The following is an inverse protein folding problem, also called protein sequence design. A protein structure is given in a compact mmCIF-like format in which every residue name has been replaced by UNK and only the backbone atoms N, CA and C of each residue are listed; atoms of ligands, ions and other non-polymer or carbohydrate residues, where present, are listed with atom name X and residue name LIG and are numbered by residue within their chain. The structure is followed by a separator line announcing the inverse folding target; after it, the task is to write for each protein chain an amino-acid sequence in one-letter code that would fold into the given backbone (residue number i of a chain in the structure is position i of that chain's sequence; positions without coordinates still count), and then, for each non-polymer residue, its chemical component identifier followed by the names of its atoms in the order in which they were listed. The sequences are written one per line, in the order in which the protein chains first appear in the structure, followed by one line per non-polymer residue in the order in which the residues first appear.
data_IF_582116705830
#
_entry.id   IF_582116705830
#
_cell.length_a   1.000
_cell.length_b   1.000
_cell.length_c   1.000
_cell.angle_alpha   90.00
_cell.angle_beta   90.00
_cell.angle_gamma   90.00
#
_symmetry.space_group_name_H-M   'P 1'
#
loop_
_entity.id
_entity.type
_entity.pdbx_description
1 polymer ?
#
# COMPACT_ATOMS: atom_id res chain seq x y z
N UNK A 1 35.00 8.63 -19.74
CA UNK A 1 34.41 7.25 -19.82
C UNK A 1 33.59 7.65 -21.34
N UNK A 2 33.90 6.39 -21.85
CA UNK A 2 33.75 6.41 -23.46
C UNK A 2 32.15 6.12 -23.97
N UNK A 3 31.78 6.53 -25.36
CA UNK A 3 29.85 6.73 -25.55
C UNK A 3 30.00 5.18 -25.84
N UNK A 4 30.08 4.09 -25.78
CA UNK A 4 29.62 3.14 -25.98
C UNK A 4 29.33 2.48 -24.34
N UNK A 5 30.08 2.99 -23.47
CA UNK A 5 29.44 2.64 -22.21
C UNK A 5 28.43 3.73 -21.90
N UNK A 6 28.14 4.84 -22.27
CA UNK A 6 27.06 5.62 -21.63
C UNK A 6 26.51 5.23 -22.94
N UNK A 7 25.86 4.84 -24.38
CA UNK A 7 24.77 4.15 -25.20
C UNK A 7 24.24 2.73 -24.45
N UNK A 8 24.99 1.81 -23.35
CA UNK A 8 24.82 0.68 -22.96
C UNK A 8 24.25 1.02 -21.64
N UNK A 9 24.22 1.97 -20.70
CA UNK A 9 23.95 2.60 -19.61
C UNK A 9 22.42 3.19 -20.28
N UNK A 10 22.63 3.69 -20.86
CA UNK A 10 20.90 4.56 -21.12
C UNK A 10 20.41 3.68 -21.56
N UNK A 11 20.75 2.43 -22.66
CA UNK A 11 19.83 1.34 -23.02
C UNK A 11 19.50 0.49 -21.58
N UNK A 12 20.68 0.27 -20.68
CA UNK A 12 19.75 -0.43 -19.71
C UNK A 12 18.79 0.74 -18.27
N UNK A 13 18.93 1.49 -18.73
CA UNK A 13 17.93 3.08 -17.89
C UNK A 13 17.07 2.62 -18.87
N UNK A 14 16.30 2.21 -20.04
CA UNK A 14 15.68 2.60 -21.00
C UNK A 14 14.75 1.30 -20.39
N UNK A 15 15.39 -0.19 -20.69
CA UNK A 15 15.46 -1.51 -20.51
C UNK A 15 14.49 -1.74 -19.01
N UNK A 16 15.20 -1.33 -17.97
CA UNK A 16 14.84 -1.70 -16.68
C UNK A 16 14.62 -0.74 -15.81
N UNK A 17 15.02 0.73 -15.91
CA UNK A 17 14.72 1.79 -15.40
C UNK A 17 12.82 2.07 -15.61
N UNK A 18 12.80 2.18 -17.01
CA UNK A 18 11.57 2.87 -17.10
C UNK A 18 10.24 1.96 -16.52
N UNK A 19 10.38 0.41 -17.04
CA UNK A 19 9.75 -0.54 -16.52
C UNK A 19 9.44 -0.77 -14.64
N UNK A 20 10.62 0.01 -14.47
CA UNK A 20 10.88 -0.55 -12.87
C UNK A 20 10.14 0.93 -12.33
N UNK A 21 10.63 1.98 -12.91
CA UNK A 21 9.57 3.24 -12.68
C UNK A 21 8.11 2.90 -12.73
N UNK A 22 7.35 2.63 -13.84
CA UNK A 22 6.29 3.14 -14.33
C UNK A 22 5.49 1.69 -13.66
N UNK A 23 5.86 0.83 -13.47
CA UNK A 23 5.13 -0.48 -12.53
C UNK A 23 5.18 -0.37 -10.93
N UNK A 24 6.09 -0.07 -10.82
CA UNK A 24 6.58 0.10 -9.11
C UNK A 24 6.69 1.55 -8.48
N UNK A 25 6.78 2.53 -9.03
CA UNK A 25 6.78 3.50 -8.60
C UNK A 25 5.76 4.78 -8.80
N UNK A 26 5.45 4.28 -9.95
CA UNK A 26 4.28 5.49 -10.71
C UNK A 26 2.79 4.69 -11.10
N UNK A 27 2.28 3.77 -10.01
CA UNK A 27 1.26 2.98 -10.31
C UNK A 27 0.00 3.15 -9.96
N UNK A 28 0.29 4.78 -9.60
CA UNK A 28 -1.45 5.45 -8.84
C UNK A 28 -2.49 5.50 -10.38
N UNK A 29 -3.22 5.79 -9.87
CA UNK A 29 -4.73 5.83 -10.43
C UNK A 29 -4.58 6.98 -11.62
N UNK A 30 -3.92 7.65 -11.59
CA UNK A 30 -3.40 8.51 -12.52
C UNK A 30 -4.26 10.11 -12.58
N UNK A 31 -5.59 10.22 -13.30
CA UNK A 31 -5.85 11.43 -13.01
C UNK A 31 -7.17 11.35 -12.62
N UNK A 32 -7.55 10.09 -11.51
CA UNK A 32 -8.88 9.56 -10.90
C UNK A 32 -8.50 10.87 -10.10
N UNK A 33 -9.71 11.69 -10.00
CA UNK A 33 -10.45 12.62 -8.96
C UNK A 33 -10.90 11.79 -7.40
N UNK A 34 -9.86 11.80 -6.46
CA UNK A 34 -10.79 11.64 -5.51
C UNK A 34 -12.09 11.56 -5.49
N UNK A 35 -12.81 10.64 -4.37
CA UNK A 35 -13.80 11.04 -4.35
C UNK A 35 -14.85 11.63 -3.21
N UNK A 36 -15.26 12.40 -3.37
CA UNK A 36 -15.84 13.32 -2.46
C UNK A 36 -16.48 12.97 -1.07
N UNK A 37 -15.64 11.91 -0.49
CA UNK A 37 -15.46 10.59 1.10
C UNK A 37 -15.63 11.58 2.13
N UNK A 38 -16.44 11.84 3.29
CA UNK A 38 -16.47 12.53 4.29
C UNK A 38 -17.19 11.43 5.36
N UNK A 39 -16.40 11.57 6.41
CA UNK A 39 -15.65 10.19 7.53
C UNK A 39 -17.18 10.73 8.20
N UNK A 40 -18.05 11.86 8.03
CA UNK A 40 -19.32 11.89 8.90
C UNK A 40 -20.25 10.60 7.65
N UNK A 41 -20.36 10.66 6.75
CA UNK A 41 -21.07 9.74 5.86
C UNK A 41 -21.01 8.27 6.07
N UNK A 42 -19.75 8.19 6.70
CA UNK A 42 -19.34 6.91 6.64
C UNK A 42 -19.29 6.55 7.96
N UNK A 43 -19.46 7.40 8.74
CA UNK A 43 -20.16 7.26 10.49
C UNK A 43 -21.55 6.84 10.82
N UNK A 44 -22.33 7.44 9.76
CA UNK A 44 -24.18 7.58 9.45
C UNK A 44 -24.01 6.07 9.07
N UNK A 45 -23.34 5.76 7.69
CA UNK A 45 -23.64 4.60 7.24
C UNK A 45 -23.11 3.01 8.16
N UNK A 46 -22.29 3.51 8.63
CA UNK A 46 -21.86 2.56 9.68
C UNK A 46 -23.28 2.26 10.73
N UNK A 47 -23.68 2.93 11.16
CA UNK A 47 -24.21 3.42 12.26
C UNK A 47 -25.92 2.70 12.00
N UNK A 48 -25.86 3.05 10.68
CA UNK A 48 -27.12 2.13 9.92
C UNK A 48 -27.40 0.82 9.76
N UNK A 49 -25.97 0.42 9.74
CA UNK A 49 -25.65 -1.23 10.13
C UNK A 49 -26.59 -2.10 10.87
N UNK A 50 -27.31 -2.93 10.66
CA UNK A 50 -28.02 -4.12 11.90
C UNK A 50 -26.90 -4.79 12.44
N UNK A 51 -27.26 -5.12 13.48
CA UNK A 51 -26.18 -5.46 14.85
C UNK A 51 -24.94 -4.95 15.45
N UNK A 52 -24.05 -5.94 16.50
CA UNK A 52 -23.37 -4.72 17.32
C UNK A 52 -21.71 -4.37 16.44
N UNK A 53 -21.41 -3.11 16.27
CA UNK A 53 -20.25 -2.95 16.02
C UNK A 53 -18.78 -3.57 16.85
N UNK A 54 -18.01 -3.43 16.08
CA UNK A 54 -16.73 -4.34 16.25
C UNK A 54 -16.25 -3.50 17.55
N UNK A 55 -15.77 -4.41 18.63
CA UNK A 55 -15.28 -3.78 20.18
C UNK A 55 -13.85 -3.14 19.98
N UNK A 56 -12.93 -2.97 18.72
CA UNK A 56 -11.76 -2.96 18.90
C UNK A 56 -10.99 -3.71 17.10
N UNK A 57 -9.85 -2.85 16.98
CA UNK A 57 -9.13 -2.96 16.17
C UNK A 57 -7.89 -4.32 16.66
N UNK A 58 -7.79 -5.54 16.51
CA UNK A 58 -6.49 -6.25 16.69
C UNK A 58 -5.48 -6.40 15.26
N UNK A 59 -4.26 -7.23 15.48
CA UNK A 59 -3.84 -6.83 14.48
C UNK A 59 -2.47 -7.99 15.21
N UNK A 60 -2.03 -8.88 13.88
CA UNK A 60 -1.03 -9.47 14.19
C UNK A 60 -0.10 -9.67 13.39
N UNK A 61 1.72 -9.31 13.43
CA UNK A 61 2.26 -9.38 12.78
C UNK A 61 2.40 -10.80 11.80
N UNK A 62 2.23 -11.29 10.85
CA UNK A 62 2.39 -12.78 10.24
C UNK A 62 3.43 -12.70 9.65
N UNK A 63 4.36 -11.59 8.91
CA UNK A 63 5.42 -11.56 8.10
C UNK A 63 6.01 -10.08 8.22
N UNK A 64 7.36 -10.79 7.87
CA UNK A 64 8.10 -9.08 7.39
C UNK A 64 9.14 -9.34 6.16
N UNK A 65 9.34 -8.53 5.29
CA UNK A 65 9.87 -8.28 3.91
C UNK A 65 10.44 -7.23 4.15
N UNK A 66 12.05 -7.05 3.67
CA UNK A 66 12.81 -6.16 3.27
C UNK A 66 12.45 -5.80 1.66
N UNK A 67 12.37 -4.33 1.94
CA UNK A 67 11.67 -3.60 -0.08
C UNK A 67 12.38 -2.26 -0.03
N UNK A 68 12.59 -1.70 -1.37
CA UNK A 68 13.10 -0.01 -1.27
C UNK A 68 11.93 0.35 -0.54
N UNK A 69 11.99 1.92 -0.01
CA UNK A 69 11.25 2.65 0.81
C UNK A 69 10.53 3.26 -0.29
N UNK A 70 10.60 3.40 -1.61
CA UNK A 70 9.30 4.41 -2.06
C UNK A 70 8.38 2.66 -2.69
N UNK A 71 8.58 1.41 -2.38
CA UNK A 71 7.77 0.54 -2.54
C UNK A 71 6.29 0.67 -1.41
N UNK A 72 6.99 0.98 -0.38
CA UNK A 72 6.09 0.88 1.08
C UNK A 72 5.62 2.32 1.02
N UNK A 73 6.19 3.25 1.17
CA UNK A 73 5.42 4.58 1.44
C UNK A 73 6.66 5.86 0.27
N UNK A 74 5.69 6.97 -0.70
CA UNK A 74 6.49 7.56 -1.30
C UNK A 74 7.23 8.83 -0.81
N UNK A 75 8.71 9.19 -0.91
CA UNK A 75 9.71 9.62 -0.67
C UNK A 75 10.49 9.40 0.48
N UNK A 76 10.13 7.52 0.47
CA UNK A 76 11.14 6.86 1.63
C UNK A 76 12.74 6.45 1.00
N UNK A 77 12.66 6.84 -0.31
CA UNK A 77 13.84 6.19 -0.92
C UNK A 77 13.75 4.68 -1.28
N UNK A 78 15.43 4.63 -1.58
CA UNK A 78 15.25 3.69 -2.51
C UNK A 78 16.25 2.54 -1.16
N UNK A 79 16.84 3.16 -0.70
CA UNK A 79 17.22 2.48 0.86
C UNK A 79 15.82 1.51 1.34
N UNK A 80 16.91 -0.20 1.35
CA UNK A 80 15.57 -1.30 2.10
C UNK A 80 15.48 -0.86 3.25
N UNK A 81 13.97 -0.91 3.44
CA UNK A 81 13.30 -1.07 5.10
C UNK A 81 12.73 -2.75 5.10
N UNK A 82 12.66 -2.51 6.93
CA UNK A 82 12.39 -3.91 7.10
C UNK A 82 10.80 -3.35 7.26
N UNK A 83 9.57 -4.06 6.47
CA UNK A 83 8.17 -3.73 6.65
C UNK A 83 7.47 -5.04 7.27
N UNK A 84 6.57 -4.81 8.39
CA UNK A 84 5.72 -5.87 8.76
C UNK A 84 4.68 -6.25 7.79
N UNK A 85 4.21 -6.87 7.89
CA UNK A 85 3.17 -8.44 7.15
C UNK A 85 2.07 -8.23 8.23
N UNK A 86 1.58 -7.83 8.25
CA UNK A 86 -0.04 -7.62 8.88
C UNK A 86 -1.87 -8.40 8.75
N UNK A 87 -1.72 -9.35 10.00
CA UNK A 87 -3.21 -9.74 9.71
C UNK A 87 -4.06 -8.76 10.16
N UNK A 88 -4.80 -7.91 10.10
CA UNK A 88 -6.17 -7.42 11.21
C UNK A 88 -7.44 -8.03 11.56
N UNK A 89 -8.00 -8.06 12.56
CA UNK A 89 -9.14 -8.50 12.72
C UNK A 89 -10.24 -7.60 14.11
N UNK A 90 -11.20 -7.57 13.61
CA UNK A 90 -12.54 -6.34 13.90
C UNK A 90 -13.07 -7.81 14.98
N UNK A 91 -13.51 -7.97 16.51
CA UNK A 91 -13.60 -8.33 17.25
C UNK A 91 -15.40 -7.89 17.08
N UNK A 92 -16.48 -8.72 17.03
CA UNK A 92 -17.74 -8.19 16.87
C UNK A 92 -18.43 -9.09 18.33
N UNK A 93 -18.87 -8.37 19.27
CA UNK A 93 -19.38 -9.23 20.53
C UNK A 93 -20.64 -10.13 20.00
N UNK A 94 -20.25 -11.10 20.68
CA UNK A 94 -21.77 -12.66 20.04
C UNK A 94 -21.90 -12.69 18.91
N UNK A 95 -20.50 -12.39 17.60
CA UNK A 95 -20.33 -12.11 16.38
C UNK A 95 -18.90 -13.02 16.11
N UNK A 96 -19.14 -14.11 14.56
CA UNK A 96 -17.56 -13.56 14.33
C UNK A 96 -17.24 -12.62 13.97
N UNK A 97 -15.87 -12.47 14.31
CA UNK A 97 -15.15 -11.31 13.79
C UNK A 97 -14.47 -11.11 12.15
N UNK A 98 -14.57 -9.96 12.03
CA UNK A 98 -13.91 -9.82 10.60
C UNK A 98 -12.36 -10.03 10.22
N UNK A 99 -12.13 -10.26 9.29
CA UNK A 99 -10.55 -10.55 8.99
C UNK A 99 -10.35 -9.71 7.89
N UNK A 100 -9.54 -9.22 8.14
CA UNK A 100 -9.00 -8.53 6.92
C UNK A 100 -7.07 -8.58 6.60
N UNK A 101 -6.75 -8.77 5.65
CA UNK A 101 -5.41 -9.26 4.91
C UNK A 101 -4.88 -8.52 4.09
#
# INVERSE_FOLDING_TARGET
MTRRLNILLALFLLLFGAPYYWLLLENGHGDARAKPLHIAALRSLAASLPGQAPSGVEYEVVASRSLPGDLFVAGSGFKRKLVAVMAWRLPVPGGKPILID
#
